data_IF_434731606294
#
_entry.id   IF_434731606294
#
_cell.length_a   1.000
_cell.length_b   1.000
_cell.length_c   1.000
_cell.angle_alpha   90.00
_cell.angle_beta   90.00
_cell.angle_gamma   90.00
#
_symmetry.space_group_name_H-M   'P 1'
#
loop_
_entity.id
_entity.type
_entity.pdbx_description
1 polymer ?
#
# COMPACT_ATOMS: atom_id res chain seq x y z
N UNK A 1 -34.34 34.12 -20.56
CA UNK A 1 -34.10 33.36 -19.44
C UNK A 1 -32.85 31.95 -19.96
N UNK A 2 -32.36 31.83 -21.12
CA UNK A 2 -31.32 31.34 -21.04
C UNK A 2 -29.45 31.62 -20.03
N UNK A 3 -29.65 33.02 -19.88
CA UNK A 3 -27.70 33.39 -19.43
C UNK A 3 -28.05 32.42 -18.02
N UNK A 4 -29.46 32.71 -17.34
CA UNK A 4 -29.30 31.92 -15.84
C UNK A 4 -29.27 30.85 -15.93
N UNK A 5 -29.60 29.70 -16.72
CA UNK A 5 -29.36 28.33 -16.88
C UNK A 5 -28.00 27.83 -16.98
N UNK A 6 -27.17 28.32 -17.98
CA UNK A 6 -25.78 28.94 -17.43
C UNK A 6 -25.02 28.74 -16.56
N UNK A 7 -25.33 29.75 -16.11
CA UNK A 7 -24.75 30.00 -14.26
C UNK A 7 -24.92 29.25 -13.82
N UNK A 8 -25.91 28.57 -13.36
CA UNK A 8 -26.17 27.12 -12.36
C UNK A 8 -25.54 26.20 -13.19
N UNK A 9 -25.25 25.41 -14.41
CA UNK A 9 -24.37 24.61 -14.82
C UNK A 9 -23.08 24.71 -15.18
N UNK A 10 -22.60 25.96 -15.06
CA UNK A 10 -21.14 26.52 -14.51
C UNK A 10 -20.60 26.19 -13.31
N UNK A 11 -21.14 26.48 -12.43
CA UNK A 11 -21.59 26.58 -10.84
C UNK A 11 -21.70 24.83 -10.29
N UNK A 12 -22.72 24.00 -11.00
CA UNK A 12 -22.32 22.54 -10.84
C UNK A 12 -21.22 22.09 -11.11
N UNK A 13 -20.53 22.34 -12.75
CA UNK A 13 -19.68 21.56 -12.91
C UNK A 13 -18.41 21.99 -11.92
N UNK A 14 -18.20 23.19 -11.44
CA UNK A 14 -17.31 23.79 -10.83
C UNK A 14 -17.30 22.99 -9.40
N UNK A 15 -18.37 23.06 -8.98
CA UNK A 15 -18.82 22.23 -7.95
C UNK A 15 -18.09 20.46 -7.50
N UNK A 16 -18.70 20.27 -8.91
CA UNK A 16 -18.38 18.53 -9.34
C UNK A 16 -16.67 18.46 -9.35
N UNK A 17 -15.72 19.58 -9.90
CA UNK A 17 -14.65 19.05 -10.25
C UNK A 17 -13.81 19.69 -9.17
N UNK A 18 -14.38 20.57 -7.97
CA UNK A 18 -13.98 20.94 -6.45
C UNK A 18 -13.94 19.27 -5.44
N UNK A 19 -15.41 18.68 -5.97
CA UNK A 19 -15.62 17.61 -5.32
C UNK A 19 -14.66 16.47 -5.49
N UNK A 20 -14.49 16.33 -7.02
CA UNK A 20 -13.69 15.43 -7.51
C UNK A 20 -11.78 16.05 -7.09
N UNK A 21 -11.33 16.71 -6.67
CA UNK A 21 -10.14 17.71 -6.40
C UNK A 21 -10.32 16.65 -5.11
N UNK A 22 -11.12 17.53 -4.20
CA UNK A 22 -11.35 17.02 -2.74
C UNK A 22 -10.79 15.57 -2.65
N UNK A 23 -11.99 14.73 -3.56
CA UNK A 23 -11.94 13.65 -3.38
C UNK A 23 -10.15 12.73 -3.71
N UNK A 24 -10.07 13.11 -4.53
CA UNK A 24 -8.88 12.87 -5.00
C UNK A 24 -7.50 13.30 -4.30
N UNK A 25 -7.60 14.31 -3.24
CA UNK A 25 -6.63 14.53 -2.78
C UNK A 25 -6.67 13.71 -1.18
N UNK A 26 -8.13 13.46 -1.05
CA UNK A 26 -8.38 12.33 0.20
C UNK A 26 -7.48 11.14 -0.13
N UNK A 27 -7.73 10.91 -1.27
CA UNK A 27 -7.19 9.61 -1.92
C UNK A 27 -6.12 9.43 -2.18
N UNK A 28 -5.41 10.72 -1.75
CA UNK A 28 -3.24 10.76 -2.14
C UNK A 28 -3.06 10.89 -0.06
N UNK A 29 -3.65 11.33 0.61
CA UNK A 29 -3.17 11.11 1.89
C UNK A 29 -2.55 9.50 1.94
N UNK A 30 -1.05 9.66 1.97
CA UNK A 30 -0.55 7.80 2.10
C UNK A 30 -1.37 7.89 3.42
N UNK A 31 -1.62 6.98 3.70
CA UNK A 31 -2.05 5.57 4.89
C UNK A 31 -1.15 6.22 5.53
N UNK A 32 -1.01 6.14 7.24
CA UNK A 32 -0.15 6.73 7.81
C UNK A 32 1.05 5.20 7.76
N UNK A 33 2.04 5.76 7.24
CA UNK A 33 3.24 5.03 6.88
C UNK A 33 3.54 4.58 8.31
N UNK A 34 3.50 3.07 7.99
CA UNK A 34 4.02 2.11 9.41
C UNK A 34 5.02 2.00 10.20
N UNK A 35 5.74 1.64 10.85
CA UNK A 35 6.62 1.32 11.51
C UNK A 35 7.24 -0.04 10.36
N UNK A 36 8.69 -0.28 9.81
CA UNK A 36 9.11 -0.99 9.11
C UNK A 36 9.10 -0.73 7.70
N UNK A 37 8.00 0.08 7.37
CA UNK A 37 7.87 1.04 6.19
C UNK A 37 9.17 1.62 5.48
N UNK A 38 9.06 1.10 4.09
CA UNK A 38 10.23 1.59 3.49
C UNK A 38 9.63 3.10 2.61
N UNK A 39 8.23 3.76 2.61
CA UNK A 39 7.86 5.10 2.16
C UNK A 39 8.28 5.68 3.60
N UNK A 40 8.18 4.77 5.31
CA UNK A 40 8.09 6.02 6.35
C UNK A 40 9.17 6.48 6.42
N UNK A 41 8.78 7.98 6.73
CA UNK A 41 10.14 8.94 7.54
C UNK A 41 10.70 8.95 8.85
N UNK A 42 9.56 8.28 9.81
CA UNK A 42 9.53 8.41 11.04
C UNK A 42 10.96 7.34 11.28
N UNK A 43 11.16 7.81 12.81
CA UNK A 43 12.34 7.25 13.17
C UNK A 43 12.38 5.26 12.95
N UNK A 44 11.19 4.98 13.22
CA UNK A 44 10.75 3.71 12.94
C UNK A 44 10.19 3.02 11.55
N UNK A 45 10.66 3.37 10.69
CA UNK A 45 10.74 3.78 9.18
C UNK A 45 12.11 3.19 8.12
N UNK A 46 11.91 2.62 7.29
CA UNK A 46 13.01 2.24 6.37
C UNK A 46 13.18 3.14 5.16
N UNK A 47 13.13 4.33 4.90
CA UNK A 47 12.79 5.39 3.80
C UNK A 47 14.35 5.47 3.82
N UNK A 48 15.61 6.15 4.81
CA UNK A 48 16.46 6.16 4.95
C UNK A 48 17.44 4.84 4.30
N UNK A 49 17.25 3.45 4.91
CA UNK A 49 17.66 2.90 4.02
C UNK A 49 17.57 2.68 2.76
N UNK A 50 15.89 2.83 2.13
CA UNK A 50 15.48 2.55 1.05
C UNK A 50 16.59 3.37 -0.04
N UNK A 51 16.41 4.55 0.54
CA UNK A 51 17.18 5.81 -0.34
C UNK A 51 18.88 5.51 -0.11
N UNK A 52 19.39 5.16 0.66
CA UNK A 52 20.54 4.21 0.70
C UNK A 52 21.02 3.44 -0.23
N UNK A 53 20.21 2.26 -0.67
CA UNK A 53 20.20 1.48 -1.23
C UNK A 53 20.02 1.54 -2.97
N UNK A 54 19.31 2.88 -3.34
CA UNK A 54 18.86 3.54 -4.40
C UNK A 54 20.77 4.14 -4.79
N UNK A 55 21.32 5.59 -3.90
CA UNK A 55 22.35 5.66 -4.14
C UNK A 55 23.77 4.65 -4.37
N UNK A 56 23.36 3.72 -3.66
CA UNK A 56 23.96 2.31 -3.90
C UNK A 56 24.34 1.79 -5.43
N UNK A 57 23.17 2.17 -5.98
CA UNK A 57 23.12 1.50 -7.55
C UNK A 57 22.21 0.08 -7.51
N UNK A 58 21.85 -0.16 -6.34
CA UNK A 58 20.20 -1.10 -6.52
C UNK A 58 18.64 -0.74 -6.81
N UNK A 59 18.46 -1.81 -7.00
CA UNK A 59 17.09 -0.83 -7.74
C UNK A 59 15.47 -1.43 -6.84
N UNK A 60 15.90 -0.88 -5.88
CA UNK A 60 14.55 -1.34 -4.63
C UNK A 60 13.18 -0.65 -5.21
N UNK A 61 12.19 -1.53 -5.11
CA UNK A 61 10.81 -0.90 -5.25
C UNK A 61 9.97 -0.88 -4.11
N UNK A 62 8.96 -0.29 -3.47
CA UNK A 62 8.10 -0.35 -2.43
C UNK A 62 6.97 -1.37 -3.45
N UNK A 63 7.06 -2.42 -2.87
CA UNK A 63 6.02 -3.50 -3.40
C UNK A 63 3.96 -3.36 -2.69
N UNK A 64 3.42 -2.51 -3.68
CA UNK A 64 2.48 -2.60 -2.66
C UNK A 64 0.94 -3.39 -3.73
N UNK A 65 1.84 -4.11 -4.59
CA UNK A 65 0.62 -5.42 -5.38
C UNK A 65 0.14 -6.41 -4.27
N UNK A 66 -0.81 -7.12 -4.39
CA UNK A 66 -0.94 -8.83 -3.62
C UNK A 66 -0.39 -9.37 -3.93
N UNK A 67 0.12 -10.55 -2.83
CA UNK A 67 1.21 -11.22 -3.06
C UNK A 67 0.86 -11.99 -4.53
N UNK A 68 -0.34 -12.45 -4.43
CA UNK A 68 -0.54 -13.47 -6.21
C UNK A 68 0.17 -12.79 -7.46
N UNK A 69 0.93 -11.47 -7.54
CA UNK A 69 1.21 -10.55 -8.76
C UNK A 69 2.80 -10.38 -8.58
N UNK A 70 3.59 -11.33 -7.47
CA UNK A 70 5.12 -11.23 -7.30
C UNK A 70 5.57 -11.87 -8.64
N UNK A 71 6.61 -10.97 -8.64
CA UNK A 71 7.38 -11.59 -10.07
C UNK A 71 7.62 -12.63 -10.15
N UNK A 72 7.84 -13.90 -10.87
CA UNK A 72 8.54 -15.19 -10.83
C UNK A 72 10.19 -14.52 -11.22
N UNK A 73 11.00 -15.67 -10.87
CA UNK A 73 12.31 -15.76 -10.86
C UNK A 73 13.18 -14.89 -9.49
N UNK A 74 14.15 -15.15 -10.16
CA UNK A 74 15.48 -14.54 -8.96
C UNK A 74 15.06 -13.15 -8.81
N UNK A 75 14.68 -12.78 -7.71
CA UNK A 75 13.98 -11.34 -6.50
C UNK A 75 14.28 -11.65 -5.67
N UNK A 76 14.45 -10.22 -4.71
CA UNK A 76 14.62 -10.28 -3.76
C UNK A 76 13.76 -9.91 -2.83
N UNK A 77 12.64 -10.50 -2.08
CA UNK A 77 11.53 -9.84 -1.52
C UNK A 77 11.84 -9.59 -0.17
N UNK A 78 11.78 -8.14 0.62
CA UNK A 78 11.74 -8.20 1.97
C UNK A 78 10.89 -7.97 2.57
N UNK A 79 10.52 -8.97 3.51
CA UNK A 79 9.27 -8.57 4.64
C UNK A 79 9.88 -7.68 5.83
N UNK A 80 9.20 -6.76 5.68
CA UNK A 80 9.24 -6.02 7.31
C UNK A 80 8.81 -6.71 8.54
N UNK A 81 9.52 -6.00 9.53
CA UNK A 81 8.99 -6.94 10.99
C UNK A 81 7.66 -6.18 10.53
N UNK A 82 6.28 -6.85 11.67
CA UNK A 82 5.47 -6.35 11.56
C UNK A 82 5.16 -5.47 12.98
N UNK A 83 5.02 -4.56 13.13
CA UNK A 83 4.73 -3.74 14.34
C UNK A 83 3.88 -4.67 15.44
N UNK A 84 4.27 -5.19 16.30
CA UNK A 84 3.68 -6.32 17.66
C UNK A 84 2.52 -5.37 17.79
N UNK A 85 1.95 -3.80 17.13
CA UNK A 85 1.26 -2.93 18.06
C UNK A 85 -0.14 -2.66 17.49
N UNK A 86 -1.27 -3.75 17.27
CA UNK A 86 -3.09 -3.44 17.35
C UNK A 86 -2.88 -2.28 16.52
N UNK A 87 -3.02 -1.55 15.09
CA UNK A 87 -3.57 -1.03 14.59
C UNK A 87 -4.90 -0.28 15.09
N UNK A 88 -4.79 0.80 15.51
CA UNK A 88 -6.49 1.33 15.81
C UNK A 88 -7.13 1.49 14.84
N UNK A 89 -7.91 0.62 15.20
CA UNK A 89 -9.04 0.92 14.12
C UNK A 89 -10.09 2.10 14.48
N UNK A 90 -10.55 3.00 13.61
CA UNK A 90 -11.67 4.20 13.89
C UNK A 90 -11.29 5.33 14.79
N UNK A 91 -11.63 6.31 14.18
CA UNK A 91 -11.80 7.01 15.11
C UNK A 91 -12.43 7.71 16.81
N UNK A 92 -11.53 8.24 17.45
CA UNK A 92 -12.01 8.94 18.70
C UNK A 92 -11.91 8.02 19.81
N UNK A 93 -12.50 7.69 20.87
CA UNK A 93 -12.78 6.99 22.20
C UNK A 93 -12.78 5.40 21.60
N UNK A 94 -13.92 4.80 20.88
CA UNK A 94 -13.86 3.56 20.38
C UNK A 94 -12.59 2.88 19.14
N UNK A 95 -11.79 3.32 19.45
CA UNK A 95 -10.51 2.27 18.81
C UNK A 95 -10.64 0.79 19.22
N UNK A 96 -11.37 0.03 17.95
CA UNK A 96 -11.17 -1.21 18.00
C UNK A 96 -10.22 -1.62 17.52
N UNK A 97 -8.63 -2.09 18.75
CA UNK A 97 -8.04 -2.76 18.77
C UNK A 97 -7.85 -4.21 17.72
N UNK A 98 -7.36 -3.96 16.30
CA UNK A 98 -7.68 -5.43 15.35
C UNK A 98 -6.73 -5.76 15.20
N UNK A 99 -6.18 -7.11 15.89
CA UNK A 99 -4.88 -7.58 15.51
C UNK A 99 -4.32 -8.10 14.31
N UNK A 100 -2.92 -7.32 13.67
CA UNK A 100 -2.75 -7.48 12.12
C UNK A 100 -2.79 -9.00 11.89
N UNK A 101 -3.04 -9.57 12.83
CA UNK A 101 -2.96 -10.89 12.42
C UNK A 101 -4.69 -11.19 11.60
N UNK A 102 -5.26 -10.78 11.42
CA UNK A 102 -6.48 -10.65 10.08
C UNK A 102 -6.22 -9.62 9.01
N UNK A 103 -5.39 -9.11 8.87
CA UNK A 103 -4.88 -8.27 7.92
C UNK A 103 -4.42 -8.98 7.10
N UNK A 104 -3.82 -10.47 6.77
CA UNK A 104 -3.18 -11.25 5.92
C UNK A 104 -4.22 -11.94 5.58
N UNK A 105 -5.02 -11.83 4.39
CA UNK A 105 -6.09 -13.33 3.83
C UNK A 105 -4.89 -14.19 3.84
N UNK A 106 -5.43 -15.32 4.64
CA UNK A 106 -4.86 -16.54 4.82
C UNK A 106 -4.89 -17.65 3.21
N UNK A 107 -5.27 -16.73 2.42
CA UNK A 107 -4.86 -16.91 0.83
C UNK A 107 -3.67 -16.34 0.39
N UNK A 108 -2.65 -15.47 1.05
CA UNK A 108 -1.78 -14.70 0.70
C UNK A 108 -0.56 -15.76 0.96
N UNK A 109 -0.44 -16.47 1.72
CA UNK A 109 1.21 -17.36 2.30
C UNK A 109 1.56 -18.37 1.53
N UNK A 110 0.43 -18.75 0.68
CA UNK A 110 0.61 -20.04 -0.81
C UNK A 110 1.30 -19.28 -1.57
N UNK A 111 1.32 -17.38 -1.98
CA UNK A 111 2.17 -16.92 -2.98
C UNK A 111 3.50 -16.63 -2.81
N UNK A 112 3.76 -16.53 -1.18
CA UNK A 112 4.99 -16.02 -0.75
C UNK A 112 5.93 -17.96 -1.27
N UNK A 113 5.07 -18.83 -0.48
CA UNK A 113 5.61 -20.14 -1.12
C UNK A 113 6.13 -20.23 -2.20
N UNK A 114 5.22 -19.88 -3.34
CA UNK A 114 5.02 -20.32 -4.58
C UNK A 114 6.52 -19.49 -5.48
N UNK A 115 6.66 -18.04 -4.94
CA UNK A 115 7.85 -16.87 -5.03
C UNK A 115 9.05 -17.41 -4.85
N UNK A 116 9.00 -18.52 -3.25
CA UNK A 116 10.50 -18.51 -3.10
C UNK A 116 10.76 -19.87 -3.63
N UNK A 117 9.81 -20.65 -4.23
CA UNK A 117 9.28 -22.27 -4.95
C UNK A 117 10.35 -21.68 -6.13
N UNK A 118 10.21 -21.16 -7.15
CA UNK A 118 10.03 -20.10 -8.10
C UNK A 118 11.82 -20.00 -8.35
N UNK A 119 12.66 -19.38 -7.37
CA UNK A 119 13.96 -19.10 -6.96
C UNK A 119 14.14 -17.92 -6.74
N UNK A 120 12.90 -17.15 -5.97
CA UNK A 120 12.97 -15.87 -4.88
C UNK A 120 13.55 -16.28 -3.43
N UNK A 121 14.25 -15.04 -3.06
CA UNK A 121 14.71 -15.01 -2.60
C UNK A 121 13.99 -14.27 -0.91
N UNK A 122 13.17 -15.06 0.16
CA UNK A 122 12.35 -14.54 0.70
C UNK A 122 13.44 -13.84 2.07
N UNK A 123 13.52 -12.40 2.67
CA UNK A 123 13.76 -11.93 3.74
C UNK A 123 13.05 -11.56 4.24
N UNK A 124 13.12 -12.12 5.76
CA UNK A 124 11.90 -11.86 6.84
C UNK A 124 12.61 -11.67 8.46
N UNK A 125 12.16 -11.14 8.82
CA UNK A 125 12.44 -11.26 10.58
C UNK A 125 11.77 -12.18 10.84
N UNK A 126 12.29 -12.75 12.20
CA UNK A 126 11.79 -14.21 12.57
C UNK A 126 11.24 -13.78 14.25
N UNK A 127 9.73 -14.15 13.97
CA UNK A 127 8.59 -13.93 15.06
C UNK A 127 7.87 -14.94 15.17
N UNK A 128 7.18 -15.30 16.34
CA UNK A 128 6.46 -16.24 16.09
C UNK A 128 5.43 -16.87 14.93
N UNK A 129 4.54 -15.73 14.62
CA UNK A 129 3.58 -16.05 13.42
C UNK A 129 4.47 -16.46 12.47
N UNK A 130 6.10 -15.82 12.38
CA UNK A 130 6.83 -16.16 10.95
C UNK A 130 6.82 -17.25 10.95
N UNK A 131 7.25 -17.96 11.91
CA UNK A 131 7.69 -19.64 12.99
C UNK A 131 6.81 -20.11 12.46
N UNK A 132 5.81 -19.82 12.92
CA UNK A 132 4.36 -21.11 12.10
C UNK A 132 4.20 -21.13 10.83
N UNK A 133 4.82 -19.53 10.18
CA UNK A 133 4.10 -19.69 8.84
C UNK A 133 5.37 -21.11 7.70
N UNK A 134 6.80 -20.44 8.82
CA UNK A 134 7.48 -21.55 7.86
C UNK A 134 7.25 -22.89 7.68
N UNK A 135 6.96 -23.42 9.34
CA UNK A 135 6.76 -24.43 9.52
C UNK A 135 5.19 -25.38 8.79
N UNK A 136 4.08 -24.49 8.94
CA UNK A 136 2.96 -25.10 8.54
C UNK A 136 2.32 -24.76 7.44
N UNK A 137 2.91 -23.55 6.64
CA UNK A 137 2.68 -23.59 5.22
C UNK A 137 3.65 -23.21 4.36
N UNK A 138 4.95 -23.18 4.37
CA UNK A 138 6.49 -23.29 3.92
C UNK A 138 6.91 -24.74 3.87
N UNK A 139 6.64 -25.86 4.80
CA UNK A 139 7.03 -26.84 5.16
C UNK A 139 8.51 -27.07 5.16
N UNK A 140 9.17 -25.95 5.95
CA UNK A 140 10.46 -25.84 5.22
C UNK A 140 11.26 -26.88 6.02
N UNK A 141 11.80 -27.60 5.41
CA UNK A 141 13.12 -28.77 5.76
C UNK A 141 14.32 -28.13 7.17
N UNK A 142 13.67 -28.62 8.66
CA UNK A 142 14.79 -27.43 9.69
C UNK A 142 13.70 -26.90 10.10
N UNK A 143 12.65 -26.02 9.75
CA UNK A 143 12.15 -25.48 10.68
C UNK A 143 11.28 -25.80 11.96
N UNK A 144 11.27 -26.69 12.26
CA UNK A 144 10.79 -28.00 13.33
C UNK A 144 12.31 -27.68 14.28
N UNK A 145 12.89 -27.80 14.16
CA UNK A 145 14.46 -27.44 14.94
C UNK A 145 14.64 -25.70 15.87
N UNK A 146 14.00 -24.83 14.77
CA UNK A 146 14.23 -23.26 15.06
C UNK A 146 13.72 -22.99 16.31
N UNK A 147 14.63 -22.21 16.70
CA UNK A 147 13.96 -21.98 18.70
C UNK A 147 14.65 -20.97 18.96
N UNK A 148 14.35 -19.58 19.52
CA UNK A 148 14.94 -18.44 20.07
C UNK A 148 16.00 -18.99 21.43
N UNK A 149 17.00 -17.92 20.98
CA UNK A 149 18.26 -18.34 22.22
C UNK A 149 17.82 -18.23 23.22
N UNK A 150 16.74 -17.19 23.82
CA UNK A 150 16.28 -16.88 25.44
C UNK A 150 16.37 -15.53 25.31
N UNK A 151 16.20 -15.49 26.91
CA UNK A 151 16.33 -14.35 27.46
C UNK A 151 17.65 -13.04 26.66
N UNK A 152 17.54 -11.95 26.98
CA UNK A 152 18.78 -11.35 27.17
C UNK A 152 17.92 -9.59 27.22
N UNK A 153 19.12 -8.40 27.20
CA UNK A 153 18.42 -7.28 27.41
C UNK A 153 19.36 -6.64 26.22
N UNK A 154 18.45 -5.97 25.25
CA UNK A 154 18.57 -5.12 24.18
C UNK A 154 19.97 -4.41 24.68
N UNK A 155 20.72 -4.66 23.28
CA UNK A 155 21.51 -3.37 23.54
C UNK A 155 23.04 -3.93 22.43
N UNK A 156 23.85 -3.33 21.99
CA UNK A 156 24.92 -3.46 21.16
C UNK A 156 25.78 -4.84 21.69
N UNK A 157 25.85 -5.50 20.65
CA UNK A 157 26.24 -6.76 20.36
C UNK A 157 26.89 -6.74 19.05
N UNK A 158 28.32 -7.65 18.96
CA UNK A 158 28.92 -8.22 18.10
C UNK A 158 28.58 -9.28 16.77
N UNK A 159 28.31 -9.15 15.96
CA UNK A 159 27.90 -10.03 14.84
C UNK A 159 28.76 -10.18 14.11
N UNK A 160 29.15 -11.60 13.81
CA UNK A 160 30.09 -12.39 12.75
C UNK A 160 29.86 -12.54 11.32
N UNK A 161 29.45 -11.70 10.69
CA UNK A 161 29.35 -12.08 9.38
C UNK A 161 30.00 -13.55 8.91
N UNK A 162 29.20 -13.99 8.16
CA UNK A 162 29.91 -15.32 7.31
C UNK A 162 31.04 -15.04 6.47
N UNK A 163 31.47 -13.79 5.79
CA UNK A 163 32.70 -13.29 5.41
C UNK A 163 34.03 -12.93 6.63
N UNK A 164 33.23 -13.42 7.90
CA UNK A 164 34.47 -12.92 8.70
C UNK A 164 34.72 -11.44 9.23
N UNK A 165 34.12 -10.50 8.96
CA UNK A 165 33.63 -9.20 9.33
C UNK A 165 32.80 -9.48 10.74
N UNK A 166 33.16 -8.61 11.42
CA UNK A 166 32.71 -8.17 13.04
C UNK A 166 32.11 -6.62 12.55
N UNK A 167 30.59 -6.66 12.75
CA UNK A 167 29.63 -5.47 12.94
C UNK A 167 29.68 -5.61 14.58
N UNK A 168 29.14 -4.06 14.91
CA UNK A 168 28.43 -3.59 16.06
C UNK A 168 26.87 -3.53 16.01
N UNK A 169 25.97 -4.27 16.53
CA UNK A 169 24.48 -3.82 16.12
C UNK A 169 23.92 -3.93 17.32
N UNK A 170 23.11 -3.13 17.35
CA UNK A 170 22.08 -3.07 18.52
C UNK A 170 20.71 -3.68 18.24
N UNK A 171 20.73 -5.28 18.73
CA UNK A 171 20.11 -5.84 18.56
C UNK A 171 19.23 -6.44 20.11
N UNK A 172 18.37 -7.51 19.87
CA UNK A 172 17.86 -8.07 20.71
C UNK A 172 17.24 -9.17 20.98
N UNK A 173 18.77 -10.25 21.69
CA UNK A 173 19.50 -10.88 22.04
C UNK A 173 18.71 -12.14 22.13
N UNK A 174 16.55 -11.74 22.71
CA UNK A 174 15.65 -12.93 22.85
C UNK A 174 15.54 -13.05 21.78
N UNK A 175 15.66 -12.65 20.24
CA UNK A 175 14.91 -12.82 18.90
C UNK A 175 16.10 -13.68 18.39
N UNK A 176 16.86 -13.20 19.08
CA UNK A 176 18.09 -14.77 18.25
C UNK A 176 18.09 -16.12 18.30
N UNK A 177 18.55 -17.19 17.07
CA UNK A 177 18.01 -18.08 16.69
C UNK A 177 18.89 -19.00 17.89
N UNK A 178 18.45 -20.06 18.15
CA UNK A 178 19.56 -21.24 18.83
C UNK A 178 20.31 -21.99 17.49
N UNK A 179 21.93 -22.21 17.95
CA UNK A 179 22.69 -23.05 16.72
C UNK A 179 22.08 -23.99 16.51
N UNK A 180 21.83 -23.95 14.64
CA UNK A 180 21.09 -25.59 14.50
C UNK A 180 22.14 -26.67 14.42
N UNK A 181 21.25 -27.90 14.52
CA UNK A 181 21.72 -29.28 14.67
C UNK A 181 22.61 -29.50 13.84
N UNK A 182 23.69 -30.33 13.69
CA UNK A 182 24.64 -30.65 12.67
C UNK A 182 23.52 -31.82 11.81
N UNK A 183 24.13 -31.17 10.64
CA UNK A 183 23.49 -31.73 9.44
C UNK A 183 22.02 -30.92 9.30
N UNK A 184 21.87 -29.85 9.60
CA UNK A 184 20.85 -29.08 9.10
C UNK A 184 20.94 -28.46 7.62
N UNK A 185 20.18 -28.24 6.72
CA UNK A 185 19.95 -28.42 5.93
C UNK A 185 20.86 -26.48 5.51
N UNK A 186 20.43 -25.59 6.45
CA UNK A 186 20.45 -24.17 6.73
C UNK A 186 21.94 -23.74 6.44
N UNK A 187 22.15 -22.87 6.69
CA UNK A 187 23.52 -21.84 6.39
C UNK A 187 23.56 -20.91 7.48
N UNK A 188 24.19 -21.08 8.56
CA UNK A 188 24.42 -20.00 9.21
C UNK A 188 24.83 -18.78 8.81
N UNK A 189 24.78 -17.02 8.58
CA UNK A 189 24.99 -16.13 8.32
C UNK A 189 25.61 -15.27 9.05
N UNK A 190 25.41 -15.14 10.24
CA UNK A 190 25.70 -13.79 11.21
C UNK A 190 25.58 -14.66 12.50
N UNK A 191 26.27 -14.25 13.16
CA UNK A 191 26.93 -15.61 14.48
C UNK A 191 26.68 -14.81 15.69
N UNK A 192 25.91 -14.23 16.85
CA UNK A 192 26.19 -13.45 17.42
C UNK A 192 27.24 -13.70 18.37
N UNK A 193 28.28 -12.93 18.81
CA UNK A 193 29.29 -13.13 19.77
C UNK A 193 29.08 -13.33 21.38
N UNK A 194 28.99 -14.13 22.06
CA UNK A 194 29.23 -14.01 23.37
C UNK A 194 29.54 -13.15 23.92
N UNK A 195 28.50 -12.58 24.81
CA UNK A 195 29.48 -11.12 25.93
C UNK A 195 30.80 -12.16 26.39
N UNK A 196 31.83 -11.33 26.97
CA UNK A 196 32.92 -11.80 27.79
C UNK A 196 32.58 -12.41 28.93
N UNK A 197 32.75 -13.51 28.81
CA UNK A 197 31.86 -14.45 30.11
C UNK A 197 31.40 -14.91 30.16
N UNK A 198 30.25 -15.07 29.35
CA UNK A 198 29.00 -15.99 28.84
C UNK A 198 29.37 -17.43 28.41
N UNK A 199 28.65 -18.13 28.89
CA UNK A 199 29.17 -19.60 29.11
C UNK A 199 27.82 -20.62 28.47
N UNK A 200 27.50 -19.77 27.51
CA UNK A 200 26.59 -20.38 26.07
C UNK A 200 27.01 -20.62 25.13
N UNK A 201 26.12 -21.41 24.31
CA UNK A 201 26.42 -21.64 22.74
C UNK A 201 26.08 -19.95 21.94
N UNK A 202 27.14 -19.34 21.07
CA UNK A 202 26.97 -18.60 20.10
C UNK A 202 25.07 -18.77 19.54
N UNK A 203 24.66 -17.49 19.72
CA UNK A 203 23.64 -17.57 18.94
C UNK A 203 23.66 -17.11 17.23
N UNK A 204 22.51 -17.35 16.54
CA UNK A 204 22.54 -16.94 15.39
C UNK A 204 21.03 -15.61 15.04
N UNK A 205 21.80 -14.80 14.31
CA UNK A 205 21.25 -13.58 14.44
C UNK A 205 20.24 -13.26 12.94
N UNK A 206 21.34 -14.27 12.17
CA UNK A 206 20.60 -14.24 10.71
C UNK A 206 21.21 -15.73 10.11
N UNK A 207 20.14 -16.70 9.47
CA UNK A 207 20.17 -17.94 8.58
C UNK A 207 19.77 -18.27 6.97
N UNK A 208 20.01 -18.95 6.34
CA UNK A 208 20.03 -18.93 5.19
C UNK A 208 19.28 -20.06 5.30
N UNK A 209 17.57 -20.76 4.57
CA UNK A 209 17.31 -21.96 4.53
C UNK A 209 17.00 -21.78 2.55
N UNK A 210 17.22 -22.78 2.12
CA UNK A 210 17.18 -23.22 0.78
C UNK A 210 15.66 -23.51 1.27
N UNK A 211 15.20 -23.64 0.13
CA UNK A 211 13.71 -23.65 -0.11
C UNK A 211 13.36 -23.94 -1.67
N UNK A 212 13.19 -25.24 -2.45
CA UNK A 212 12.85 -25.42 -3.94
C UNK A 212 13.87 -24.92 -4.45
N UNK A 213 13.82 -23.78 -5.57
CA UNK A 213 15.02 -22.81 -6.41
C UNK A 213 15.58 -21.68 -5.88
N UNK A 214 14.98 -21.84 -4.76
CA UNK A 214 14.86 -20.19 -3.73
C UNK A 214 15.37 -20.54 -2.65
N UNK A 215 15.17 -19.62 -1.89
CA UNK A 215 15.59 -19.25 -0.33
C UNK A 215 14.85 -18.50 0.64
N UNK A 216 15.03 -18.80 1.82
CA UNK A 216 14.09 -18.49 3.08
C UNK A 216 15.65 -17.53 4.10
N UNK A 217 15.58 -16.21 4.15
CA UNK A 217 16.74 -15.41 4.92
C UNK A 217 15.87 -15.31 6.06
N UNK A 218 16.22 -15.73 7.35
CA UNK A 218 15.53 -15.22 8.36
C UNK A 218 16.38 -14.54 9.38
N UNK A 219 16.08 -13.79 9.99
CA UNK A 219 16.62 -12.42 11.05
C UNK A 219 16.24 -12.75 12.23
N UNK A 220 17.02 -12.63 13.32
CA UNK A 220 16.40 -12.35 14.76
C UNK A 220 15.57 -10.89 14.70
N UNK A 221 16.22 -10.02 13.93
CA UNK A 221 15.77 -8.39 14.25
C UNK A 221 16.07 -7.81 12.84
N UNK A 222 14.97 -7.04 12.44
CA UNK A 222 15.62 -6.14 11.30
C UNK A 222 15.51 -4.61 11.59
N UNK A 223 14.77 -4.18 12.89
CA UNK A 223 15.11 -3.25 13.57
C UNK A 223 16.20 -2.51 13.69
N UNK A 224 17.71 -3.00 13.11
CA UNK A 224 19.20 -1.97 12.72
C UNK A 224 18.60 -1.11 11.66
N UNK A 225 17.84 -1.79 10.85
CA UNK A 225 17.56 -0.85 9.16
C UNK A 225 16.78 -0.18 9.44
N UNK A 226 16.36 0.73 10.88
CA UNK A 226 15.29 1.74 11.03
C UNK A 226 16.04 3.07 10.96
N UNK A 227 15.09 3.97 10.12
CA UNK A 227 15.87 5.23 10.26
C UNK A 227 16.49 5.85 11.24
N UNK A 228 16.16 6.13 12.57
CA UNK A 228 16.89 6.05 13.82
C UNK A 228 18.31 5.54 14.03
N UNK A 229 17.62 4.47 14.09
CA UNK A 229 19.22 3.75 13.91
C UNK A 229 20.52 3.64 12.72
N UNK A 230 20.08 4.21 11.31
CA UNK A 230 20.56 3.82 9.97
C UNK A 230 22.01 5.12 10.52
N UNK A 231 22.05 6.17 11.42
CA UNK A 231 22.98 6.94 11.47
C UNK A 231 24.54 6.72 12.16
N UNK A 232 24.11 5.00 12.47
CA UNK A 232 25.03 3.90 12.72
C UNK A 232 25.73 3.70 11.93
N UNK A 233 27.07 3.63 11.22
CA UNK A 233 27.53 2.78 9.66
C UNK A 233 27.16 1.50 9.62
N UNK A 234 27.54 1.12 10.77
CA UNK A 234 27.71 -0.82 11.13
C UNK A 234 26.59 -0.87 10.89
N UNK A 235 25.41 -0.55 11.19
CA UNK A 235 23.91 -0.65 10.95
C UNK A 235 23.60 -0.33 9.43
N UNK A 236 23.65 0.15 8.55
CA UNK A 236 23.62 0.57 7.26
C UNK A 236 24.32 -0.26 6.65
N UNK A 237 25.94 -0.76 6.78
CA UNK A 237 26.53 -1.42 6.37
C UNK A 237 25.99 -3.38 6.74
N UNK A 238 25.41 -3.27 7.41
CA UNK A 238 25.06 -4.97 7.60
C UNK A 238 23.89 -4.84 6.87
N UNK A 239 23.23 -3.72 6.44
CA UNK A 239 22.20 -4.25 5.60
C UNK A 239 22.33 -4.02 4.03
N UNK A 240 23.53 -3.52 3.93
CA UNK A 240 23.80 -3.53 2.68
C UNK A 240 24.40 -4.67 2.14
N UNK A 241 25.53 -5.40 3.00
CA UNK A 241 26.01 -6.70 2.95
C UNK A 241 24.90 -7.19 3.11
N UNK A 242 23.73 -7.77 3.20
CA UNK A 242 22.90 -8.78 3.75
C UNK A 242 22.01 -8.41 2.27
N UNK A 243 22.15 -6.98 1.25
CA UNK A 243 21.33 -7.14 -0.23
C UNK A 243 22.88 -7.60 -0.53
N UNK A 244 23.51 -7.03 -0.89
CA UNK A 244 24.72 -7.77 -1.48
C UNK A 244 24.85 -9.05 -2.06
N UNK A 245 24.84 -9.79 -0.90
CA UNK A 245 25.10 -11.12 -0.58
C UNK A 245 23.63 -12.42 -1.64
N UNK A 246 22.42 -11.36 -2.20
CA UNK A 246 21.75 -12.03 -1.90
C UNK A 246 21.12 -11.23 -3.26
N UNK A 247 21.12 -10.02 -3.57
CA UNK A 247 20.17 -8.88 -4.65
C UNK A 247 21.20 -9.14 -5.83
N UNK A 248 22.85 -9.22 -5.82
CA UNK A 248 23.57 -9.21 -7.26
C UNK A 248 22.95 -8.66 -8.37
N UNK A 249 22.17 -7.85 -8.87
CA UNK A 249 21.56 -6.85 -9.63
C UNK A 249 20.42 -7.27 -9.97
N UNK A 250 19.63 -8.59 -8.89
CA UNK A 250 18.07 -8.14 -8.47
C UNK A 250 17.40 -6.98 -8.34
N UNK A 251 16.14 -6.79 -8.63
CA UNK A 251 14.61 -6.43 -7.97
C UNK A 251 14.83 -6.75 -6.17
N UNK A 252 15.05 -5.10 -5.84
CA UNK A 252 14.54 -5.67 -4.40
C UNK A 252 13.34 -5.11 -4.16
N UNK A 253 12.09 -6.14 -3.65
CA UNK A 253 11.09 -5.75 -3.28
C UNK A 253 10.61 -5.46 -2.06
N UNK A 254 10.35 -4.38 -1.48
CA UNK A 254 10.27 -3.81 0.04
C UNK A 254 8.70 -4.26 -0.03
N UNK A 255 8.15 -5.23 0.79
CA UNK A 255 6.73 -5.79 0.79
C UNK A 255 6.09 -4.70 1.68
N UNK A 256 5.42 -3.09 1.39
CA UNK A 256 4.30 -2.75 1.75
C UNK A 256 3.04 -3.01 2.07
N UNK A 257 2.58 -4.31 1.01
CA UNK A 257 1.51 -5.09 1.01
C UNK A 257 1.16 -5.85 2.72
N UNK A 258 2.37 -6.74 2.96
CA UNK A 258 2.03 -6.88 4.35
C UNK A 258 1.62 -5.87 5.48
N UNK A 259 2.10 -4.81 5.40
CA UNK A 259 1.72 -3.69 6.33
C UNK A 259 0.64 -2.69 6.09
N UNK A 260 -0.41 -3.39 5.03
CA UNK A 260 -1.86 -2.78 4.61
C UNK A 260 -1.50 -1.76 3.52
N UNK A 261 -0.23 -1.24 3.33
CA UNK A 261 -0.03 -0.46 2.05
C UNK A 261 -0.47 -0.81 0.75
N UNK A 262 -1.51 -1.08 0.08
CA UNK A 262 -2.39 -1.76 -1.21
C UNK A 262 -1.88 -0.52 -1.88
N UNK A 263 -1.52 -1.29 -3.77
CA UNK A 263 -1.85 -0.78 -4.11
C UNK A 263 -3.58 0.07 -4.50
N UNK A 264 -3.76 1.16 -4.84
CA UNK A 264 -5.07 1.61 -5.08
C UNK A 264 -5.63 0.87 -6.22
N UNK A 265 -6.31 -0.01 -5.98
CA UNK A 265 -7.50 -0.88 -6.85
C UNK A 265 -7.95 0.07 -8.06
N UNK A 266 -8.16 -0.62 -9.04
CA UNK A 266 -8.49 0.29 -10.54
C UNK A 266 -9.29 1.15 -10.62
N UNK A 267 -9.43 2.94 -10.51
CA UNK A 267 -10.68 3.58 -10.64
C UNK A 267 -11.96 3.04 -10.74
N UNK A 268 -12.74 1.98 -11.43
CA UNK A 268 -13.96 1.36 -11.13
C UNK A 268 -13.72 0.47 -9.88
N UNK A 269 -12.67 -0.54 -9.82
CA UNK A 269 -13.07 -0.75 -8.18
C UNK A 269 -12.89 0.49 -7.04
N UNK A 270 -12.33 1.49 -7.07
CA UNK A 270 -12.16 2.60 -6.51
C UNK A 270 -14.02 3.20 -6.23
N UNK A 271 -14.45 3.39 -7.31
CA UNK A 271 -15.61 3.53 -7.94
C UNK A 271 -16.60 2.82 -7.29
N UNK A 272 -16.41 1.64 -6.97
CA UNK A 272 -17.27 0.42 -6.37
C UNK A 272 -17.38 0.56 -4.67
N UNK A 273 -16.60 1.19 -4.29
CA UNK A 273 -16.13 0.92 -2.49
C UNK A 273 -17.31 1.94 -1.68
N UNK A 274 -17.76 1.60 -0.61
CA UNK A 274 -19.18 1.81 -0.40
C UNK A 274 -18.90 3.50 -0.18
N UNK A 275 -18.06 4.54 0.17
CA UNK A 275 -18.00 5.94 0.30
C UNK A 275 -18.42 6.43 -1.44
N UNK A 276 -17.67 6.06 -2.14
CA UNK A 276 -17.31 6.37 -3.62
C UNK A 276 -18.35 5.79 -4.14
N UNK A 277 -18.95 5.18 -4.13
CA UNK A 277 -20.01 4.13 -4.54
C UNK A 277 -21.67 5.11 -4.48
N UNK A 278 -21.48 5.68 -3.17
CA UNK A 278 -22.96 6.38 -3.06
C UNK A 278 -22.47 8.12 -3.74
N UNK A 279 -21.58 8.30 -3.79
CA UNK A 279 -21.12 9.67 -4.32
C UNK A 279 -21.51 9.30 -6.03
N UNK A 280 -20.58 8.05 -6.29
CA UNK A 280 -21.22 7.88 -7.61
C UNK A 280 -22.38 7.74 -8.68
N UNK A 281 -23.58 6.88 -7.68
CA UNK A 281 -24.43 6.76 -7.99
C UNK A 281 -25.24 8.28 -7.80
N UNK A 282 -25.09 9.03 -6.54
CA UNK A 282 -25.56 10.64 -6.87
C UNK A 282 -25.30 11.07 -7.76
N UNK A 283 -23.98 11.16 -8.51
CA UNK A 283 -23.79 12.15 -9.84
C UNK A 283 -24.13 11.36 -10.68
N UNK A 284 -23.88 9.84 -10.80
CA UNK A 284 -25.16 9.85 -11.79
C UNK A 284 -26.52 10.30 -12.10
N UNK A 285 -27.21 10.02 -10.93
CA UNK A 285 -28.67 10.31 -10.79
C UNK A 285 -29.07 11.72 -11.36
N UNK A 286 -28.14 12.54 -10.78
CA UNK A 286 -27.81 14.07 -11.10
C UNK A 286 -28.01 13.78 -12.29
N UNK A 287 -27.07 13.79 -13.38
CA UNK A 287 -26.39 13.54 -14.08
C UNK A 287 -27.80 12.93 -15.43
N UNK A 288 -28.56 12.09 -14.85
CA UNK A 288 -29.78 11.64 -15.49
C UNK A 288 -31.43 12.36 -15.29
N UNK A 289 -30.87 12.68 -14.13
CA UNK A 289 -32.43 14.03 -13.61
C UNK A 289 -31.74 15.08 -15.11
N UNK A 290 -30.73 15.62 -14.90
CA UNK A 290 -30.53 17.02 -16.06
C UNK A 290 -30.76 16.55 -17.31
N UNK A 291 -30.49 15.67 -17.72
CA UNK A 291 -30.94 15.05 -19.03
C UNK A 291 -31.87 14.76 -19.39
N UNK A 292 -32.71 14.43 -18.43
CA UNK A 292 -34.42 14.15 -18.51
C UNK A 292 -34.66 15.50 -19.02
N UNK A 293 -34.41 16.63 -17.56
CA UNK A 293 -35.01 17.84 -17.32
C UNK A 293 -34.67 18.59 -19.24
N UNK A 294 -33.53 18.65 -19.78
CA UNK A 294 -33.25 18.96 -21.16
C UNK A 294 -34.47 18.49 -22.07
N UNK A 295 -35.01 17.33 -21.83
CA UNK A 295 -35.31 16.22 -23.04
C UNK A 295 -36.93 17.05 -22.73
N UNK A 296 -37.61 16.98 -21.98
CA UNK A 296 -38.63 18.14 -21.41
C UNK A 296 -39.02 19.50 -21.36
N UNK A 297 -37.97 19.80 -21.74
CA UNK A 297 -37.49 21.36 -21.73
C UNK A 297 -38.22 21.94 -23.30
N UNK A 298 -37.95 20.59 -24.51
CA UNK A 298 -38.11 20.37 -25.72
C UNK A 298 -39.46 20.64 -25.52
N UNK A 299 -40.59 19.87 -25.19
CA UNK A 299 -41.60 19.44 -25.23
C UNK A 299 -42.74 20.10 -25.06
N UNK A 300 -42.24 21.30 -24.05
CA UNK A 300 -43.36 22.45 -24.13
C UNK A 300 -43.77 23.20 -24.88
N UNK A 301 -44.93 22.97 -26.02
CA UNK A 301 -44.90 24.35 -26.57
C UNK A 301 -44.84 25.21 -26.45
N UNK A 302 -44.06 26.33 -27.17
CA UNK A 302 -43.60 27.61 -27.00
C UNK A 302 -45.29 28.79 -27.06
N UNK A 303 -45.23 29.27 -26.29
CA UNK A 303 -46.36 30.26 -26.22
C UNK A 303 -46.32 30.97 -27.91
N UNK A 304 -47.25 30.71 -28.80
CA UNK A 304 -47.52 31.54 -30.15
C UNK A 304 -47.28 32.86 -29.90
N UNK A 305 -45.96 33.62 -30.54
CA UNK A 305 -45.38 34.41 -30.08
C UNK A 305 -46.73 35.26 -30.38
N UNK A 306 -46.56 36.57 -29.38
CA UNK A 306 -48.17 37.73 -29.34
C UNK A 306 -47.86 38.03 -30.87
N UNK A 307 -49.74 37.64 -31.06
CA UNK A 307 -50.01 38.15 -32.40
C UNK A 307 -49.82 39.67 -32.51
N UNK A 308 -48.47 39.92 -33.36
CA UNK A 308 -48.61 41.26 -33.59
C UNK A 308 -49.39 42.14 -32.99
N UNK A 309 -49.56 42.50 -32.81
CA UNK A 309 -51.12 44.04 -32.74
C UNK A 309 -50.73 43.89 -33.46
N UNK A 310 -52.20 44.23 -34.90
CA UNK A 310 -51.81 45.11 -35.78
C UNK A 310 -52.28 46.73 -35.75
N UNK A 311 -51.19 47.09 -36.80
CA UNK A 311 -50.73 48.12 -36.82
C UNK A 311 -52.16 49.11 -36.65
N UNK A 312 -52.40 50.39 -36.21
CA UNK A 312 -53.65 50.95 -36.34
C UNK A 312 -54.11 51.05 -38.06
N UNK A 313 -53.14 51.09 -38.20
CA UNK A 313 -53.35 51.47 -39.64
C UNK A 313 -53.74 49.81 -40.41
N UNK A 314 -53.09 49.33 -40.16
CA UNK A 314 -53.92 47.17 -40.50
C UNK A 314 -55.45 47.55 -40.07
N UNK A 315 -55.89 47.81 -38.99
CA UNK A 315 -57.11 47.94 -38.38
C UNK A 315 -57.62 48.73 -39.66
N UNK A 316 -57.26 49.83 -39.61
CA UNK A 316 -58.39 50.81 -40.08
C UNK A 316 -58.45 50.61 -41.61
N UNK A 317 -57.50 50.17 -42.35
CA UNK A 317 -57.63 49.27 -43.50
C UNK A 317 -58.62 48.22 -43.70
N UNK A 318 -58.91 47.39 -42.24
CA UNK A 318 -59.59 46.12 -42.43
C UNK A 318 -61.10 46.96 -42.50
N UNK A 319 -61.19 47.89 -41.26
CA UNK A 319 -62.23 48.38 -41.38
C UNK A 319 -62.97 49.38 -42.61
N UNK A 320 -62.32 49.55 -43.30
CA UNK A 320 -62.48 50.10 -44.83
C UNK A 320 -63.04 49.19 -45.29
N UNK A 321 -62.18 48.26 -45.77
CA UNK A 321 -62.67 46.91 -46.77
C UNK A 321 -63.76 46.43 -46.20
N UNK A 322 -64.30 45.90 -44.86
CA UNK A 322 -65.80 45.43 -44.17
C UNK A 322 -66.85 46.48 -44.66
N UNK A 323 -66.36 47.74 -44.84
CA UNK A 323 -67.55 48.80 -45.12
C UNK A 323 -67.88 49.26 -46.29
N UNK A 324 -66.77 48.63 -47.23
CA UNK A 324 -67.04 48.42 -48.46
C UNK A 324 -67.98 47.31 -49.35
N UNK A 325 -67.59 46.42 -48.28
CA UNK A 325 -68.18 44.89 -48.59
C UNK A 325 -70.09 45.32 -48.05
N UNK A 326 -70.15 45.83 -47.34
CA UNK A 326 -71.28 46.08 -46.41
C UNK A 326 -72.22 47.13 -46.75
N UNK A 327 -71.58 48.38 -47.87
CA UNK A 327 -72.12 48.87 -48.69
C UNK A 327 -72.85 48.52 -50.53
N UNK A 328 -72.84 47.44 -50.84
CA UNK A 328 -72.94 46.38 -51.41
C UNK A 328 -73.95 45.46 -51.30
N UNK A 329 -74.72 45.66 -50.35
CA UNK A 329 -76.06 45.13 -49.89
C UNK A 329 -77.02 45.94 -49.64
#
# INVERSE_FOLDING_TARGET
MTRRVEGWFSLFVLLLVVGLAFVARGLREEPPAHAGSAASTRADGRRGFFLLLQELGFAPVEWRSAPGKLPRGEHLLWMPQRPHSWIPHGEGSNQVRVPVENLLPEHGLEHYRNFVEQGGTLIAPLDKEMLEFLRDELELPGAESLEFAGAGERGPRRVRLESGEQLELELDPARALRPLPPGSAARELWILENQPGATGPEALEALEIPCGSGRVVLLGEDGFLDNGKLRDAQHALAGVRLVEQFARGRQILFDEYCLGQWEPQSAFALSASPPVFLLSLHALALLVLFVWSRSFARAFPRDPPPLAAASPLERAEALARLWKSGARQ
#
